data_IF_479524658184
#
_entry.id   IF_479524658184
#
_cell.length_a   1.000
_cell.length_b   1.000
_cell.length_c   1.000
_cell.angle_alpha   90.00
_cell.angle_beta   90.00
_cell.angle_gamma   90.00
#
_symmetry.space_group_name_H-M   'P 1'
#
loop_
_entity.id
_entity.type
_entity.pdbx_description
1 polymer ?
#
# COMPACT_ATOMS: atom_id res chain seq x y z
N UNK A 1 1.20 -29.65 19.15
CA UNK A 1 1.18 -28.98 18.08
C UNK A 1 1.61 -27.55 17.87
N UNK A 2 1.21 -26.22 18.34
CA UNK A 2 0.92 -25.04 17.94
C UNK A 2 2.61 -24.84 17.85
N UNK A 3 3.13 -25.39 19.18
CA UNK A 3 4.61 -24.95 19.31
C UNK A 3 5.77 -24.94 18.11
N UNK A 4 5.57 -26.06 17.29
CA UNK A 4 6.38 -26.40 16.19
C UNK A 4 6.10 -25.12 14.92
N UNK A 5 5.02 -24.65 15.24
CA UNK A 5 4.19 -23.75 14.09
C UNK A 5 4.77 -22.34 14.35
N UNK A 6 5.16 -21.98 15.76
CA UNK A 6 6.06 -21.28 16.15
C UNK A 6 7.47 -20.77 15.63
N UNK A 7 8.16 -22.30 15.49
CA UNK A 7 9.58 -22.58 15.21
C UNK A 7 9.53 -22.58 14.01
N UNK A 8 8.81 -22.52 13.07
CA UNK A 8 8.75 -22.37 11.49
C UNK A 8 8.39 -21.02 11.33
N UNK A 9 7.40 -19.96 12.14
CA UNK A 9 7.57 -18.67 12.00
C UNK A 9 8.43 -17.90 12.26
N UNK A 10 9.95 -18.40 13.06
CA UNK A 10 10.76 -17.60 13.60
C UNK A 10 11.84 -17.61 11.97
N UNK A 11 11.94 -18.40 11.27
CA UNK A 11 12.58 -17.88 9.76
C UNK A 11 11.79 -17.31 8.73
N UNK A 12 10.05 -17.26 8.77
CA UNK A 12 9.43 -16.18 8.27
C UNK A 12 9.19 -15.21 8.69
N UNK A 13 9.43 -14.90 9.65
CA UNK A 13 9.05 -13.72 11.07
C UNK A 13 9.41 -12.11 9.80
N UNK A 14 10.73 -12.42 9.27
CA UNK A 14 11.58 -11.24 8.37
C UNK A 14 10.29 -10.82 6.88
N UNK A 15 9.81 -11.53 6.53
CA UNK A 15 8.72 -11.77 5.59
C UNK A 15 7.67 -10.92 5.99
N UNK A 16 6.98 -11.66 6.83
CA UNK A 16 5.89 -11.35 7.81
C UNK A 16 6.14 -9.86 7.93
N UNK A 17 7.24 -9.65 8.68
CA UNK A 17 7.26 -8.48 9.01
C UNK A 17 7.32 -7.37 7.81
N UNK A 18 8.44 -7.20 6.70
CA UNK A 18 8.24 -6.85 5.34
C UNK A 18 7.07 -6.12 4.93
N UNK A 19 6.10 -7.80 4.38
CA UNK A 19 5.00 -7.79 4.08
C UNK A 19 3.71 -6.69 4.88
N UNK A 20 4.07 -6.96 6.44
CA UNK A 20 2.74 -6.23 7.41
C UNK A 20 3.43 -4.72 7.07
N UNK A 21 4.74 -4.29 7.26
CA UNK A 21 5.20 -3.07 6.69
C UNK A 21 4.56 -2.52 5.33
N UNK A 22 4.78 -3.19 4.38
CA UNK A 22 4.19 -3.13 2.72
C UNK A 22 2.77 -2.73 3.44
N UNK A 23 1.53 -3.21 3.50
CA UNK A 23 0.67 -3.22 3.40
C UNK A 23 -0.09 -1.58 4.44
N UNK A 24 0.75 -1.62 5.49
CA UNK A 24 0.49 -0.47 6.42
C UNK A 24 0.87 1.05 5.51
N UNK A 25 1.91 1.18 4.81
CA UNK A 25 2.53 2.09 3.73
C UNK A 25 1.44 2.22 2.92
N UNK A 26 1.08 0.94 1.92
CA UNK A 26 -0.33 0.97 0.74
C UNK A 26 -1.21 1.74 1.73
N UNK A 27 -2.03 1.43 2.28
CA UNK A 27 -3.10 1.65 3.01
C UNK A 27 -2.75 3.23 3.63
N UNK A 28 -1.72 3.54 3.75
CA UNK A 28 -1.36 5.23 4.04
C UNK A 28 -1.80 6.09 2.50
N UNK A 29 -0.87 5.58 1.28
CA UNK A 29 -0.90 5.61 0.23
C UNK A 29 -2.69 5.70 -0.38
N UNK A 30 -3.25 4.52 0.02
CA UNK A 30 -4.74 4.71 -0.64
C UNK A 30 -5.44 5.82 0.34
N UNK A 31 -5.46 6.19 1.53
CA UNK A 31 -5.60 7.08 2.23
C UNK A 31 -5.79 8.77 2.06
N UNK A 32 -3.85 8.93 1.75
CA UNK A 32 -3.81 9.77 0.59
C UNK A 32 -4.11 10.68 -0.76
N UNK A 33 -4.82 9.13 -1.06
CA UNK A 33 -5.77 9.56 -2.87
C UNK A 33 -7.25 10.56 -2.51
N UNK A 34 -8.05 10.02 -1.88
CA UNK A 34 -9.01 10.73 -1.25
C UNK A 34 -8.86 12.42 -0.82
N UNK A 35 -8.05 12.39 -0.03
CA UNK A 35 -6.99 13.59 0.65
C UNK A 35 -6.84 14.50 -0.24
N UNK A 36 -6.20 13.98 -1.22
CA UNK A 36 -5.91 14.86 -2.40
C UNK A 36 -7.13 15.01 -3.76
N UNK A 37 -7.77 14.10 -3.39
CA UNK A 37 -8.92 14.28 -4.87
C UNK A 37 -10.30 15.67 -3.84
N UNK A 38 -10.02 15.48 -2.46
CA UNK A 38 -10.62 16.73 -2.14
C UNK A 38 -10.35 17.94 -1.96
N UNK A 39 -8.95 18.17 -1.99
CA UNK A 39 -8.29 19.69 -1.80
C UNK A 39 -8.39 19.96 -3.48
N UNK A 40 -8.47 19.13 -4.54
CA UNK A 40 -8.61 19.42 -5.79
C UNK A 40 -9.87 20.02 -6.44
N UNK A 41 -10.68 19.55 -5.48
CA UNK A 41 -12.58 20.03 -5.50
C UNK A 41 -12.44 21.03 -4.20
N UNK A 42 -11.95 21.20 -3.43
CA UNK A 42 -11.99 22.39 -2.64
C UNK A 42 -11.14 23.71 -3.20
N UNK A 43 -10.19 23.47 -3.69
CA UNK A 43 -9.37 24.18 -4.03
C UNK A 43 -9.17 24.79 -5.21
N UNK A 44 -8.75 23.80 -6.45
CA UNK A 44 -8.55 23.60 -7.95
C UNK A 44 -10.06 23.55 -8.42
N UNK A 45 -10.99 23.34 -8.49
CA UNK A 45 -12.33 23.31 -8.86
C UNK A 45 -13.20 24.76 -8.43
N UNK A 46 -13.17 24.95 -7.30
CA UNK A 46 -13.48 26.23 -6.51
C UNK A 46 -13.10 27.31 -7.22
N UNK A 47 -11.67 27.77 -7.30
CA UNK A 47 -11.17 28.81 -7.86
C UNK A 47 -10.60 28.43 -9.54
N UNK A 48 -11.54 28.12 -10.26
CA UNK A 48 -10.76 27.24 -11.75
C UNK A 48 -9.99 27.35 -12.43
N UNK A 49 -8.73 26.86 -11.37
CA UNK A 49 -7.80 27.01 -11.85
C UNK A 49 -7.24 25.31 -12.39
N UNK A 50 -7.11 25.11 -13.25
CA UNK A 50 -7.26 23.73 -14.50
C UNK A 50 -5.22 23.51 -14.26
N UNK A 51 -4.41 24.45 -14.27
CA UNK A 51 -3.10 24.11 -13.97
C UNK A 51 -2.89 23.09 -12.42
N UNK A 52 -3.50 23.73 -11.13
CA UNK A 52 -3.24 23.40 -10.50
C UNK A 52 -4.01 21.67 -10.24
N UNK A 53 -4.99 21.77 -10.54
CA UNK A 53 -6.05 20.32 -11.11
C UNK A 53 -4.92 19.29 -11.80
N UNK A 54 -4.46 19.57 -13.07
CA UNK A 54 -3.17 18.71 -13.44
C UNK A 54 -2.18 18.78 -12.44
N UNK A 55 -1.41 19.61 -12.04
CA UNK A 55 -0.59 19.23 -10.68
C UNK A 55 -0.63 18.27 -9.91
N UNK A 56 -1.93 18.14 -9.20
CA UNK A 56 -2.21 17.12 -8.11
C UNK A 56 -2.44 16.40 -8.93
N UNK A 57 -3.42 16.29 -9.88
CA UNK A 57 -3.88 14.61 -10.70
C UNK A 57 -2.30 13.99 -10.67
N UNK A 58 -1.12 14.42 -11.46
CA UNK A 58 -0.57 13.94 -11.94
C UNK A 58 0.31 13.51 -10.62
N UNK A 59 0.61 14.09 -9.34
CA UNK A 59 0.85 13.42 -8.43
C UNK A 59 0.07 12.41 -7.74
N UNK A 60 -0.99 12.78 -7.78
CA UNK A 60 -2.31 11.46 -7.20
C UNK A 60 -2.14 10.50 -7.97
N UNK A 61 -1.68 9.94 -9.10
CA UNK A 61 -1.78 9.36 -9.96
C UNK A 61 0.00 8.47 -10.22
N UNK A 62 0.62 9.14 -9.62
CA UNK A 62 2.51 8.45 -9.36
C UNK A 62 1.99 7.49 -7.88
N UNK A 63 1.20 8.37 -6.39
CA UNK A 63 1.11 7.99 -5.57
C UNK A 63 0.11 6.77 -5.66
N UNK A 64 -0.60 6.55 -6.62
CA UNK A 64 -1.59 5.31 -7.02
C UNK A 64 -0.75 4.43 -7.49
N UNK A 65 0.42 4.27 -8.40
CA UNK A 65 1.47 3.48 -9.03
C UNK A 65 2.22 3.05 -7.43
N UNK A 66 2.42 3.85 -6.73
CA UNK A 66 3.60 3.22 -5.65
C UNK A 66 2.90 2.37 -4.82
N UNK A 67 1.22 3.09 -4.32
CA UNK A 67 0.58 2.02 -3.66
C UNK A 67 0.20 0.10 -4.58
N UNK A 68 -0.24 0.71 -5.86
CA UNK A 68 -0.09 -0.71 -6.37
C UNK A 68 0.89 -1.27 -6.52
N UNK A 69 2.42 -0.75 -6.48
CA UNK A 69 3.27 -1.66 -6.52
C UNK A 69 3.69 -2.33 -4.83
N UNK A 70 3.66 -1.55 -3.96
CA UNK A 70 3.11 -2.08 -2.46
C UNK A 70 2.26 -2.83 -2.33
N UNK A 71 1.03 -2.93 -2.80
CA UNK A 71 0.29 -4.09 -2.64
C UNK A 71 0.80 -5.32 -3.49
N UNK A 72 1.16 -4.89 -4.81
CA UNK A 72 1.55 -6.39 -5.59
C UNK A 72 2.79 -7.28 -4.60
N UNK A 73 3.57 -5.95 -3.97
CA UNK A 73 4.94 -7.01 -3.13
C UNK A 73 4.56 -7.57 -1.96
N UNK A 74 2.82 -6.70 -1.49
CA UNK A 74 2.60 -7.31 -0.28
C UNK A 74 1.94 -8.98 -0.64
N UNK A 75 1.43 -9.22 -1.98
CA UNK A 75 0.60 -10.50 -2.20
C UNK A 75 1.23 -11.21 -2.32
N UNK A 76 2.68 -10.64 -2.87
CA UNK A 76 4.13 -12.00 -3.15
C UNK A 76 4.36 -12.60 -1.60
N UNK A 77 4.36 -11.32 -0.78
CA UNK A 77 4.82 -12.35 0.22
C UNK A 77 4.03 -12.93 1.08
N UNK A 78 3.05 -12.12 0.99
CA UNK A 78 2.05 -12.88 2.16
C UNK A 78 2.20 -14.42 1.18
N UNK A 79 1.50 -14.39 -0.29
CA UNK A 79 1.56 -15.81 -1.04
C UNK A 79 2.36 -16.89 -0.28
N UNK A 80 3.52 -15.90 -0.58
CA UNK A 80 4.98 -17.21 -0.04
C UNK A 80 4.96 -17.36 1.42
N UNK A 81 4.53 -16.73 2.12
CA UNK A 81 4.28 -17.22 3.51
C UNK A 81 3.69 -18.10 4.18
N UNK A 82 2.13 -18.04 3.09
CA UNK A 82 1.05 -19.34 3.15
C UNK A 82 1.58 -20.08 2.47
N UNK A 83 2.17 -20.30 1.47
CA UNK A 83 2.92 -21.97 0.64
C UNK A 83 3.66 -22.23 1.93
N UNK A 84 4.44 -21.87 2.70
CA UNK A 84 5.42 -22.13 3.69
C UNK A 84 4.28 -23.30 5.15
N UNK A 85 2.68 -22.90 4.67
CA UNK A 85 1.95 -23.62 5.75
C UNK A 85 1.24 -24.71 5.33
N UNK A 86 1.32 -24.78 3.69
CA UNK A 86 0.81 -25.79 3.48
C UNK A 86 1.80 -26.91 2.78
N UNK A 87 2.68 -27.04 3.37
CA UNK A 87 3.67 -28.68 3.12
C UNK A 87 3.80 -28.35 5.03
#
# INVERSE_FOLDING_TARGET
>A
MLKRLFSYFKKYRKDLYIGMVCVVFESVFELVIPLIMADIIDVGVVRRDTAYIYRKSLVMGVCALISLGLGACYARFSARAGEGFGT
#
